data_IF_702542984463
#
_entry.id   IF_702542984463
#
_cell.length_a   1.000
_cell.length_b   1.000
_cell.length_c   1.000
_cell.angle_alpha   90.00
_cell.angle_beta   90.00
_cell.angle_gamma   90.00
#
_symmetry.space_group_name_H-M   'P 1'
#
loop_
_entity.id
_entity.type
_entity.pdbx_description
1 polymer ?
#
# COMPACT_ATOMS: atom_id res chain seq x y z
N UNK A 1 -36.93 19.27 -19.10
CA UNK A 1 -36.12 18.71 -19.95
C UNK A 1 -34.86 19.16 -20.36
N UNK A 2 -33.66 18.88 -19.94
CA UNK A 2 -32.67 19.97 -20.64
C UNK A 2 -32.16 18.05 -21.09
N UNK A 3 -31.94 18.55 -22.46
CA UNK A 3 -31.50 17.58 -23.63
C UNK A 3 -29.57 18.14 -22.89
N UNK A 4 -29.18 16.86 -22.47
CA UNK A 4 -27.24 17.24 -22.27
C UNK A 4 -27.19 17.22 -23.68
N UNK A 5 -26.54 17.82 -24.43
CA UNK A 5 -26.22 17.91 -25.72
C UNK A 5 -25.07 16.58 -25.62
N UNK A 6 -25.56 15.68 -26.64
CA UNK A 6 -24.13 14.25 -26.76
C UNK A 6 -23.15 14.72 -27.07
N UNK A 7 -22.63 15.26 -27.53
CA UNK A 7 -21.22 16.19 -28.16
C UNK A 7 -20.39 16.50 -27.01
N UNK A 8 -20.62 17.08 -26.07
CA UNK A 8 -20.15 17.32 -24.80
C UNK A 8 -19.41 16.29 -24.02
N UNK A 9 -19.50 14.91 -24.47
CA UNK A 9 -19.18 13.70 -24.06
C UNK A 9 -18.18 12.75 -24.76
N UNK A 10 -17.89 13.78 -26.36
CA UNK A 10 -17.27 12.98 -26.66
C UNK A 10 -15.65 13.50 -26.98
N UNK A 11 -15.09 12.83 -26.82
CA UNK A 11 -13.85 12.75 -26.50
C UNK A 11 -13.00 13.31 -27.69
N UNK A 12 -12.35 14.38 -27.29
CA UNK A 12 -11.58 15.53 -28.76
C UNK A 12 -10.24 14.31 -28.89
N UNK A 13 -9.88 14.26 -29.88
CA UNK A 13 -8.30 13.97 -31.05
C UNK A 13 -7.48 14.05 -29.14
N UNK A 14 -7.20 15.29 -29.13
CA UNK A 14 -6.30 15.61 -28.45
C UNK A 14 -6.25 14.92 -26.82
N UNK A 15 -8.11 14.57 -26.16
CA UNK A 15 -8.27 14.38 -25.13
C UNK A 15 -7.66 12.46 -24.72
N UNK A 16 -8.34 12.06 -26.33
CA UNK A 16 -7.95 10.53 -26.74
C UNK A 16 -6.80 10.07 -26.91
N UNK A 17 -5.21 10.95 -27.24
CA UNK A 17 -4.31 10.78 -27.29
C UNK A 17 -3.46 11.44 -25.61
N UNK A 18 -4.44 11.82 -24.85
CA UNK A 18 -4.30 12.09 -23.28
C UNK A 18 -4.15 10.42 -22.34
N UNK A 19 -6.08 10.53 -22.99
CA UNK A 19 -5.84 8.78 -22.40
C UNK A 19 -5.14 7.81 -22.96
N UNK A 20 -4.57 7.89 -24.03
CA UNK A 20 -3.51 6.91 -24.45
C UNK A 20 -1.89 7.01 -23.29
N UNK A 21 -1.52 7.78 -23.30
CA UNK A 21 -0.72 8.37 -22.61
C UNK A 21 -0.91 7.95 -21.30
N UNK A 22 -1.84 8.19 -20.41
CA UNK A 22 -2.09 7.31 -19.23
C UNK A 22 -2.09 6.28 -19.10
N UNK A 23 -2.77 5.52 -20.27
CA UNK A 23 -2.93 4.33 -20.12
C UNK A 23 -1.39 3.56 -20.38
N UNK A 24 -0.16 3.95 -21.17
CA UNK A 24 1.10 3.44 -21.10
C UNK A 24 2.00 3.71 -19.87
N UNK A 25 1.58 5.26 -19.03
CA UNK A 25 2.37 5.53 -18.00
C UNK A 25 1.67 4.32 -16.91
N UNK A 26 0.56 4.52 -16.98
CA UNK A 26 -0.07 3.55 -15.76
C UNK A 26 0.70 1.93 -16.24
N UNK A 27 0.95 1.40 -17.05
CA UNK A 27 1.78 -0.04 -17.31
C UNK A 27 3.02 0.09 -17.00
N UNK A 28 3.63 1.29 -16.70
CA UNK A 28 5.11 1.40 -17.02
C UNK A 28 5.32 1.58 -15.36
N UNK A 29 4.51 2.30 -14.84
CA UNK A 29 4.40 3.15 -13.30
C UNK A 29 3.97 2.05 -12.35
N UNK A 30 2.89 1.17 -12.44
CA UNK A 30 2.05 -0.05 -11.74
C UNK A 30 2.76 -0.94 -10.73
N UNK A 31 3.75 -1.20 -10.83
CA UNK A 31 4.58 -1.67 -9.91
C UNK A 31 5.90 -0.88 -9.12
N UNK A 32 6.07 0.15 -9.87
CA UNK A 32 7.20 1.15 -8.96
C UNK A 32 6.48 1.71 -8.00
N UNK A 33 7.15 1.67 -7.08
CA UNK A 33 6.87 2.40 -5.67
C UNK A 33 7.59 3.37 -5.22
N UNK A 34 8.64 3.70 -6.39
CA UNK A 34 9.64 5.16 -6.28
C UNK A 34 9.12 6.08 -6.94
N UNK A 35 8.55 7.30 -6.41
CA UNK A 35 8.07 7.98 -7.67
C UNK A 35 9.35 8.70 -8.75
N UNK A 36 10.10 9.08 -7.85
CA UNK A 36 11.54 9.37 -8.71
C UNK A 36 11.47 8.74 -9.84
N UNK A 37 11.64 7.02 -9.77
CA UNK A 37 11.82 6.23 -11.09
C UNK A 37 10.58 5.92 -11.84
N UNK A 38 9.44 5.90 -11.56
CA UNK A 38 8.47 6.30 -12.35
C UNK A 38 8.50 7.71 -13.18
N UNK A 39 8.92 8.62 -12.34
CA UNK A 39 8.56 9.91 -13.36
C UNK A 39 10.15 9.86 -14.16
N UNK A 40 11.19 9.09 -14.14
CA UNK A 40 11.83 8.74 -14.95
C UNK A 40 11.51 8.34 -16.71
N UNK A 41 10.99 7.10 -15.76
CA UNK A 41 10.48 6.04 -16.93
C UNK A 41 9.58 6.86 -17.89
N UNK A 42 8.48 7.59 -17.31
CA UNK A 42 7.24 8.47 -18.10
C UNK A 42 8.21 9.32 -18.78
N UNK A 43 8.74 10.05 -18.23
CA UNK A 43 10.00 11.46 -19.34
C UNK A 43 10.30 10.39 -20.70
N UNK A 44 11.06 9.38 -20.42
CA UNK A 44 11.79 8.62 -21.13
C UNK A 44 10.69 8.23 -22.43
N UNK A 45 9.66 7.29 -21.58
CA UNK A 45 8.75 6.52 -22.91
C UNK A 45 7.54 7.04 -23.11
N UNK A 46 6.71 8.17 -22.30
CA UNK A 46 5.75 8.00 -22.59
C UNK A 46 6.00 9.92 -24.19
N UNK A 47 5.05 9.72 -24.76
CA UNK A 47 5.33 10.65 -26.04
C UNK A 47 4.50 11.83 -25.36
N UNK A 48 5.35 13.21 -25.64
CA UNK A 48 5.09 14.79 -25.03
C UNK A 48 5.31 14.59 -23.21
N UNK A 49 5.79 13.71 -22.84
CA UNK A 49 5.79 13.73 -20.61
C UNK A 49 7.54 14.08 -20.82
N UNK A 50 8.33 14.73 -22.07
CA UNK A 50 9.65 14.97 -21.64
C UNK A 50 10.31 16.07 -20.53
N UNK A 51 9.07 16.42 -20.01
CA UNK A 51 8.82 17.54 -18.96
C UNK A 51 9.08 16.92 -17.40
N UNK A 52 9.28 17.62 -16.41
CA UNK A 52 8.93 17.02 -15.25
C UNK A 52 7.98 17.35 -14.78
N UNK A 53 6.93 18.78 -15.21
CA UNK A 53 5.86 19.03 -14.86
C UNK A 53 5.01 18.04 -15.84
N UNK A 54 5.00 18.12 -16.71
CA UNK A 54 4.21 16.94 -17.56
C UNK A 54 3.93 15.59 -16.93
N UNK A 55 5.26 15.36 -16.83
CA UNK A 55 5.32 13.63 -16.30
C UNK A 55 4.72 13.62 -14.76
N UNK A 56 4.60 14.63 -14.00
CA UNK A 56 4.37 14.30 -12.35
C UNK A 56 2.68 14.71 -12.82
N UNK A 57 2.24 15.44 -13.62
CA UNK A 57 0.70 15.57 -14.38
C UNK A 57 0.36 14.55 -14.36
N UNK A 58 0.75 13.78 -15.67
CA UNK A 58 0.13 12.59 -15.70
C UNK A 58 0.69 11.42 -14.71
N UNK A 59 1.68 10.98 -13.80
CA UNK A 59 1.65 10.39 -12.48
C UNK A 59 0.07 10.63 -11.44
N UNK A 60 0.08 12.02 -11.02
CA UNK A 60 -0.71 12.62 -10.04
C UNK A 60 -2.18 12.21 -10.76
N UNK A 61 -2.63 12.42 -12.33
CA UNK A 61 -3.77 11.67 -12.86
C UNK A 61 -4.02 10.44 -13.02
N UNK A 62 -3.24 9.68 -12.96
CA UNK A 62 -3.09 8.48 -12.88
C UNK A 62 -2.86 7.60 -11.68
N UNK A 63 -2.48 8.37 -10.48
CA UNK A 63 -2.79 7.75 -9.34
C UNK A 63 -4.49 8.03 -8.80
N UNK A 64 -4.98 9.57 -9.30
CA UNK A 64 -6.45 10.20 -9.00
C UNK A 64 -7.58 8.90 -9.48
N UNK A 65 -7.27 8.77 -10.71
CA UNK A 65 -7.91 7.76 -12.07
C UNK A 65 -8.10 6.23 -11.28
N UNK A 66 -6.57 5.64 -10.96
CA UNK A 66 -6.27 4.26 -11.30
C UNK A 66 -6.50 4.05 -9.29
N UNK A 67 -6.08 4.71 -8.59
CA UNK A 67 -5.73 4.36 -6.73
C UNK A 67 -7.14 3.87 -6.23
N UNK A 68 -8.31 3.97 -6.72
CA UNK A 68 -9.69 3.21 -6.49
C UNK A 68 -9.99 1.75 -6.26
N UNK A 69 -9.50 1.70 -7.88
CA UNK A 69 -9.02 0.40 -8.32
C UNK A 69 -8.04 -0.37 -7.63
N UNK A 70 -7.11 0.23 -7.69
CA UNK A 70 -5.96 -0.22 -6.60
C UNK A 70 -6.25 -0.92 -5.50
N UNK A 71 -6.50 0.36 -4.63
CA UNK A 71 -7.56 -0.33 -3.51
C UNK A 71 -8.40 -0.78 -3.58
N UNK A 72 -9.44 -1.23 -3.69
CA UNK A 72 -10.86 -1.81 -4.59
C UNK A 72 -9.87 -3.04 -4.70
N UNK A 73 -8.83 -3.03 -5.45
CA UNK A 73 -8.17 -4.46 -5.62
C UNK A 73 -7.57 -5.24 -4.54
N UNK A 74 -6.88 -4.38 -3.71
CA UNK A 74 -6.52 -4.76 -2.45
C UNK A 74 -7.51 -5.36 -1.52
N UNK A 75 -8.63 -4.34 -1.68
CA UNK A 75 -9.41 -5.06 -0.35
C UNK A 75 -9.62 -6.36 -0.80
N UNK A 76 -10.28 -6.40 -1.81
CA UNK A 76 -10.92 -7.67 -2.72
C UNK A 76 -9.89 -8.85 -2.47
N UNK A 77 -8.55 -8.57 -2.75
CA UNK A 77 -7.39 -9.42 -2.21
C UNK A 77 -7.54 -10.27 -0.56
N UNK A 78 -7.49 -9.36 0.10
CA UNK A 78 -7.45 -9.40 1.48
C UNK A 78 -8.88 -9.93 1.97
N UNK A 79 -10.23 -9.40 1.34
CA UNK A 79 -11.05 -10.62 1.68
C UNK A 79 -10.90 -11.84 0.98
N UNK A 80 -10.56 -11.81 0.19
CA UNK A 80 -10.49 -13.50 -0.85
C UNK A 80 -9.68 -14.36 0.27
N UNK A 81 -8.30 -13.70 0.98
CA UNK A 81 -7.12 -14.41 1.99
C UNK A 81 -7.95 -14.64 3.06
N UNK A 82 -8.84 -13.58 3.80
CA UNK A 82 -9.27 -13.86 4.70
C UNK A 82 -10.55 -14.65 4.82
N UNK A 83 -11.01 -15.06 3.61
CA UNK A 83 -12.32 -15.73 3.66
C UNK A 83 -11.41 -17.06 3.47
N UNK A 84 -10.19 -17.51 2.45
CA UNK A 84 -9.61 -18.65 2.43
C UNK A 84 -8.85 -19.34 3.71
N UNK A 85 -8.56 -18.36 4.80
CA UNK A 85 -7.80 -18.34 6.43
C UNK A 85 -9.51 -18.91 6.64
N UNK A 86 -10.02 -18.24 7.08
CA UNK A 86 -12.00 -18.50 7.65
C UNK A 86 -12.07 -20.65 7.28
N UNK A 87 -11.91 -21.02 5.86
CA UNK A 87 -12.28 -21.98 5.21
C UNK A 87 -11.45 -22.78 6.00
N UNK A 88 -10.14 -22.20 5.97
CA UNK A 88 -8.66 -23.87 6.46
C UNK A 88 -9.27 -23.78 7.95
N UNK A 89 -9.18 -23.00 8.53
CA UNK A 89 -9.38 -22.91 10.09
C UNK A 89 -11.17 -23.80 10.56
N UNK A 90 -11.79 -23.43 9.61
CA UNK A 90 -13.36 -24.57 9.44
C UNK A 90 -12.95 -26.10 9.14
N UNK A 91 -12.25 -25.84 8.43
CA UNK A 91 -11.57 -27.83 8.11
C UNK A 91 -10.70 -27.95 8.97
N UNK A 92 -9.75 -27.51 9.62
CA UNK A 92 -8.84 -27.59 10.77
C UNK A 92 -9.87 -27.85 11.94
N UNK A 93 -10.75 -26.99 12.39
CA UNK A 93 -11.93 -27.46 13.83
C UNK A 93 -12.49 -28.89 13.38
N UNK A 94 -12.78 -29.22 12.01
CA UNK A 94 -13.83 -29.90 11.93
C UNK A 94 -12.63 -31.63 12.41
N UNK A 95 -11.91 -31.54 11.74
CA UNK A 95 -10.88 -32.36 11.51
C UNK A 95 -10.32 -32.88 12.89
N UNK A 96 -10.22 -31.86 14.07
CA UNK A 96 -9.68 -31.73 15.22
C UNK A 96 -11.01 -32.37 16.09
N UNK A 97 -12.11 -33.10 15.53
CA UNK A 97 -12.74 -33.43 16.68
C UNK A 97 -12.97 -34.71 16.12
N UNK A 98 -12.93 -35.70 16.62
CA UNK A 98 -13.07 -37.53 16.30
C UNK A 98 -14.18 -38.06 17.51
N UNK A 99 -14.35 -39.12 16.62
CA UNK A 99 -15.28 -40.05 17.64
C UNK A 99 -14.37 -41.67 17.70
N UNK A 100 -14.46 -41.61 18.78
CA UNK A 100 -13.79 -43.47 19.05
C UNK A 100 -14.90 -44.65 19.96
N UNK A 101 -14.69 -45.28 20.10
CA UNK A 101 -15.09 -46.26 20.55
C UNK A 101 -14.36 -46.81 21.94
N UNK A 102 -14.73 -46.73 22.92
CA UNK A 102 -13.96 -47.35 24.65
C UNK A 102 -14.51 -47.84 25.14
N UNK A 103 -14.81 -49.13 25.94
CA UNK A 103 -14.78 -49.91 26.81
C UNK A 103 -15.13 -49.40 27.84
N UNK A 104 -16.47 -49.43 28.81
CA UNK A 104 -16.10 -49.04 30.31
C UNK A 104 -15.90 -50.15 31.17
N UNK A 105 -15.98 -49.87 32.59
CA UNK A 105 -14.96 -50.84 33.05
C UNK A 105 -15.75 -52.50 33.35
N UNK A 106 -17.14 -52.51 32.52
CA UNK A 106 -18.24 -53.03 32.84
C UNK A 106 -18.29 -53.73 31.26
N UNK A 107 -17.20 -53.52 30.46
CA UNK A 107 -17.25 -54.33 29.28
C UNK A 107 -18.17 -53.63 28.19
N UNK A 108 -19.11 -52.68 28.31
CA UNK A 108 -20.01 -51.97 27.37
C UNK A 108 -19.31 -50.76 25.98
N UNK A 109 -19.74 -51.20 25.38
CA UNK A 109 -19.16 -49.90 24.25
C UNK A 109 -19.74 -48.48 24.33
N UNK A 110 -18.71 -47.41 24.60
CA UNK A 110 -19.27 -46.36 24.63
C UNK A 110 -18.75 -45.37 23.86
N UNK A 111 -19.24 -44.56 23.11
CA UNK A 111 -19.12 -44.02 22.37
C UNK A 111 -17.67 -42.60 22.99
N UNK A 112 -17.26 -42.39 22.57
CA UNK A 112 -16.50 -41.04 23.50
C UNK A 112 -16.04 -39.84 22.20
N UNK A 113 -15.96 -39.08 22.89
CA UNK A 113 -14.95 -37.55 21.78
C UNK A 113 -13.96 -37.54 22.25
N UNK A 114 -12.69 -37.15 20.93
CA UNK A 114 -11.27 -36.96 21.88
C UNK A 114 -11.38 -35.70 20.71
N UNK A 115 -10.28 -34.86 20.90
CA UNK A 115 -9.54 -33.69 20.54
C UNK A 115 -8.14 -33.49 20.33
N UNK A 116 -8.19 -33.55 18.37
CA UNK A 116 -6.55 -33.63 18.38
C UNK A 116 -6.13 -31.93 18.65
N UNK A 117 -4.84 -32.41 19.27
CA UNK A 117 -4.37 -30.75 20.07
C UNK A 117 -3.57 -30.04 18.57
N UNK A 118 -3.28 -30.98 18.01
CA UNK A 118 -2.38 -30.47 16.26
C UNK A 118 -3.10 -29.45 15.43
N UNK A 119 -4.51 -30.33 15.37
CA UNK A 119 -5.40 -29.69 14.54
C UNK A 119 -6.48 -28.44 14.96
N UNK A 120 -6.34 -27.97 16.45
CA UNK A 120 -6.82 -26.71 17.10
C UNK A 120 -6.19 -25.85 17.12
N UNK A 121 -4.20 -26.54 17.55
CA UNK A 121 -3.30 -25.34 17.16
C UNK A 121 -3.48 -24.38 15.61
N UNK A 122 -3.75 -25.56 15.10
CA UNK A 122 -3.73 -25.26 13.27
C UNK A 122 -4.46 -23.88 13.26
N UNK A 123 -6.01 -24.72 13.61
CA UNK A 123 -7.06 -23.55 13.66
C UNK A 123 -6.69 -22.33 14.06
N UNK A 124 -6.40 -22.18 15.17
CA UNK A 124 -5.93 -20.95 16.39
C UNK A 124 -4.98 -20.07 15.74
N UNK A 125 -3.80 -20.72 14.97
CA UNK A 125 -3.07 -19.83 14.11
C UNK A 125 -3.52 -19.29 13.01
N UNK A 126 -4.55 -19.76 11.93
CA UNK A 126 -4.94 -19.51 11.13
C UNK A 126 -6.00 -17.95 11.37
N UNK A 127 -7.11 -18.23 12.50
CA UNK A 127 -8.09 -17.50 13.25
C UNK A 127 -6.71 -16.47 13.67
N UNK A 128 -5.50 -16.36 14.71
CA UNK A 128 -5.09 -15.47 15.00
C UNK A 128 -4.45 -14.28 13.62
N UNK A 129 -3.86 -15.27 12.52
CA UNK A 129 -3.44 -14.65 11.03
C UNK A 129 -4.71 -14.00 10.56
N UNK A 130 -5.95 -14.48 10.33
CA UNK A 130 -7.15 -13.33 9.91
C UNK A 130 -7.52 -12.26 10.76
N UNK A 131 -7.31 -12.52 12.27
CA UNK A 131 -7.90 -10.97 13.20
C UNK A 131 -6.10 -9.79 12.98
N UNK A 132 -5.49 -10.53 12.60
CA UNK A 132 -4.49 -9.70 12.07
C UNK A 132 -4.49 -9.06 11.20
N UNK A 133 -4.95 -9.87 9.93
CA UNK A 133 -5.38 -9.10 8.82
C UNK A 133 -6.22 -8.27 8.63
N UNK A 134 -7.75 -8.40 9.64
CA UNK A 134 -8.66 -7.48 9.92
C UNK A 134 -8.31 -6.37 10.53
N UNK A 135 -7.21 -6.27 11.33
CA UNK A 135 -6.68 -5.32 12.35
C UNK A 135 -7.41 -5.43 13.42
N UNK A 136 -8.23 -6.64 13.78
CA UNK A 136 -8.47 -6.65 15.29
C UNK A 136 -7.08 -6.75 16.28
N UNK A 137 -6.07 -6.71 15.97
CA UNK A 137 -4.75 -7.21 16.54
C UNK A 137 -4.60 -5.79 17.12
N UNK A 138 -4.68 -4.64 16.55
CA UNK A 138 -4.29 -3.01 16.69
C UNK A 138 -4.81 -2.67 18.68
N UNK A 139 -3.89 -1.90 19.14
CA UNK A 139 -4.24 -1.32 20.01
C UNK A 139 -5.25 -0.15 19.66
N UNK A 140 -6.49 -0.31 20.16
CA UNK A 140 -7.24 0.96 20.24
C UNK A 140 -6.73 2.40 20.18
N UNK A 141 -6.12 2.94 19.28
CA UNK A 141 -5.68 4.10 19.31
C UNK A 141 -6.49 5.42 20.32
N UNK A 142 -5.44 5.24 21.76
CA UNK A 142 -6.07 6.46 22.38
C UNK A 142 -6.33 7.55 21.95
N UNK A 143 -7.86 8.22 21.99
CA UNK A 143 -7.88 9.24 20.80
C UNK A 143 -7.19 10.36 21.86
N UNK A 144 -6.79 10.96 20.70
CA UNK A 144 -5.62 12.13 21.10
C UNK A 144 -6.25 13.24 22.42
N UNK A 145 -5.97 13.03 23.68
CA UNK A 145 -6.69 13.89 24.38
C UNK A 145 -6.27 15.54 24.16
N UNK A 146 -7.89 15.98 24.43
CA UNK A 146 -7.22 17.15 24.09
C UNK A 146 -6.49 18.72 24.56
N UNK A 147 -6.70 17.46 25.85
CA UNK A 147 -5.22 18.68 27.12
C UNK A 147 -4.12 18.84 26.77
N UNK A 148 -3.96 17.95 26.06
CA UNK A 148 -2.20 17.52 25.69
C UNK A 148 -2.19 18.47 24.50
N UNK A 149 -2.89 18.84 23.72
CA UNK A 149 -2.36 19.84 22.00
C UNK A 149 -2.26 21.26 23.25
N UNK A 150 -1.00 21.28 23.25
CA UNK A 150 -0.80 22.78 23.35
C UNK A 150 -0.51 23.74 22.24
N UNK A 151 -1.24 24.04 21.49
CA UNK A 151 -1.59 25.43 21.00
C UNK A 151 -0.15 26.79 21.16
N UNK A 152 0.54 26.15 20.28
CA UNK A 152 1.57 27.94 20.43
C UNK A 152 0.84 29.24 20.25
N UNK A 153 1.43 29.80 21.32
CA UNK A 153 0.69 31.35 21.60
C UNK A 153 1.19 32.07 20.16
N UNK A 154 0.16 32.66 19.60
CA UNK A 154 0.69 33.69 18.66
C UNK A 154 1.04 34.69 18.61
N UNK A 155 2.37 35.14 18.90
CA UNK A 155 2.67 36.40 18.68
C UNK A 155 2.30 37.27 17.57
N UNK A 156 1.16 38.34 17.84
CA UNK A 156 0.76 39.18 17.16
C UNK A 156 2.32 40.08 17.18
N UNK A 157 3.21 40.31 16.26
CA UNK A 157 4.11 41.90 16.20
C UNK A 157 3.60 42.37 15.43
N UNK A 158 3.59 44.02 15.83
CA UNK A 158 3.17 44.90 14.36
C UNK A 158 4.32 45.10 13.96
N UNK A 159 5.46 44.86 14.40
CA UNK A 159 6.86 44.71 13.31
C UNK A 159 6.69 44.01 12.07
N UNK A 160 6.85 44.83 10.76
CA UNK A 160 6.80 44.29 9.44
C UNK A 160 8.27 43.43 9.35
N UNK A 161 9.41 44.04 10.19
CA UNK A 161 10.78 42.80 10.10
C UNK A 161 10.50 41.85 10.58
N UNK A 162 9.47 41.59 11.74
CA UNK A 162 9.58 40.04 11.80
C UNK A 162 8.72 39.00 11.11
N UNK A 163 7.96 40.25 10.17
CA UNK A 163 7.27 38.67 9.20
C UNK A 163 8.01 38.77 8.19
N UNK A 164 9.51 39.61 7.89
CA UNK A 164 10.21 38.82 7.03
C UNK A 164 11.24 37.86 7.72
N UNK A 165 11.96 38.23 8.59
CA UNK A 165 12.39 36.95 9.51
C UNK A 165 12.22 35.53 9.14
N UNK A 166 10.32 35.26 9.91
CA UNK A 166 9.65 34.27 9.75
C UNK A 166 9.59 33.81 8.35
N UNK A 167 9.51 34.76 7.47
CA UNK A 167 9.28 33.88 6.09
C UNK A 167 11.00 33.76 5.81
N UNK A 168 12.13 33.58 6.57
CA UNK A 168 13.39 33.52 5.88
C UNK A 168 13.34 32.36 6.38
N UNK A 169 12.95 32.08 7.69
CA UNK A 169 13.33 31.29 8.60
C UNK A 169 12.78 29.37 7.87
N UNK A 170 11.64 29.70 7.30
CA UNK A 170 10.76 28.77 5.93
C UNK A 170 11.46 28.94 4.67
N UNK A 171 12.22 29.08 4.48
CA UNK A 171 13.47 29.33 3.13
C UNK A 171 14.66 28.75 3.42
N UNK A 172 15.19 28.91 4.53
CA UNK A 172 16.55 28.47 5.29
C UNK A 172 15.97 27.01 5.38
N UNK A 173 15.04 26.58 5.79
CA UNK A 173 14.92 24.85 5.84
C UNK A 173 15.72 24.08 4.98
N UNK A 174 17.03 23.81 5.27
CA UNK A 174 18.03 23.37 4.63
C UNK A 174 17.42 21.99 3.89
N UNK A 175 17.07 21.86 2.51
CA UNK A 175 16.97 20.53 1.82
C UNK A 175 18.01 20.32 1.91
N UNK A 176 18.62 19.47 2.80
CA UNK A 176 19.73 18.19 3.16
C UNK A 176 20.45 18.04 2.01
N UNK A 177 21.16 18.73 1.18
CA UNK A 177 22.21 18.27 0.03
C UNK A 177 22.60 16.91 0.66
N UNK A 178 22.09 15.90 -0.01
CA UNK A 178 22.29 14.31 0.34
C UNK A 178 23.79 14.18 0.13
N UNK A 179 24.85 13.77 0.31
CA UNK A 179 26.15 14.20 0.00
C UNK A 179 26.31 12.38 -0.76
N UNK A 180 26.17 13.42 -2.60
CA UNK A 180 26.88 12.40 -3.41
C UNK A 180 27.92 12.20 -3.20
N UNK A 181 28.39 11.02 -2.93
CA UNK A 181 29.41 10.07 -2.40
C UNK A 181 29.59 8.73 -2.40
N UNK A 182 29.57 8.01 -3.25
CA UNK A 182 30.89 6.98 -3.39
C UNK A 182 31.01 6.39 -4.32
N UNK A 183 31.52 6.69 -6.32
CA UNK A 183 31.86 5.77 -7.02
C UNK A 183 32.61 5.11 -6.05
N UNK A 184 32.29 3.89 -5.76
CA UNK A 184 33.67 2.68 -5.31
C UNK A 184 34.18 2.51 -6.79
N UNK A 185 35.25 2.89 -6.86
CA UNK A 185 36.61 2.30 -7.83
C UNK A 185 36.52 1.05 -7.97
N UNK A 186 36.19 -0.33 -9.07
CA UNK A 186 36.70 -1.35 -9.03
C UNK A 186 37.91 -1.79 -9.81
N UNK A 187 39.09 -1.82 -9.21
CA UNK A 187 40.27 -2.41 -10.43
C UNK A 187 40.74 -4.00 -10.44
N UNK A 188 40.72 -4.55 -10.78
CA UNK A 188 41.11 -5.92 -11.30
C UNK A 188 40.63 -7.01 -11.45
N UNK A 189 40.26 -7.27 -12.80
CA UNK A 189 40.76 -8.16 -13.11
C UNK A 189 41.31 -7.90 -14.62
N UNK A 190 42.35 -7.91 -14.98
CA UNK A 190 42.63 -8.57 -16.64
C UNK A 190 43.55 -9.61 -16.45
N UNK A 191 43.01 -10.96 -16.94
CA UNK A 191 43.91 -11.72 -18.01
C UNK A 191 42.88 -12.57 -18.21
N UNK A 192 42.75 -12.58 -19.46
CA UNK A 192 43.11 -14.15 -20.38
C UNK A 192 42.47 -14.04 -22.19
N UNK A 193 43.45 -13.53 -22.86
CA UNK A 193 43.52 -13.34 -23.60
C UNK A 193 45.20 -14.39 -24.31
N UNK A 194 45.21 -15.64 -24.47
CA UNK A 194 45.85 -16.48 -25.27
C UNK A 194 46.02 -18.14 -24.91
N UNK A 195 45.34 -18.25 -26.33
CA UNK A 195 45.65 -20.10 -26.67
C UNK A 195 44.58 -19.91 -27.82
#
# INVERSE_FOLDING_TARGET
MHMIEPDRFVLNDSDEQYYLQLQKAYHLVFDELRESVAMKAIMEQVPGADTWHRANRILRDIYALFSPFVQKNKDLRRAILLEKLYMMADVAQKNAVYKYEAQDAEGNKIEKEGADLEWMELAGKLYAQAAKIEGLDQPEVIMLNPDEITIPAIEVTSDPQAFLAAQADIEDADYDEWPDDQEEDDPEEAEEHEA
#
